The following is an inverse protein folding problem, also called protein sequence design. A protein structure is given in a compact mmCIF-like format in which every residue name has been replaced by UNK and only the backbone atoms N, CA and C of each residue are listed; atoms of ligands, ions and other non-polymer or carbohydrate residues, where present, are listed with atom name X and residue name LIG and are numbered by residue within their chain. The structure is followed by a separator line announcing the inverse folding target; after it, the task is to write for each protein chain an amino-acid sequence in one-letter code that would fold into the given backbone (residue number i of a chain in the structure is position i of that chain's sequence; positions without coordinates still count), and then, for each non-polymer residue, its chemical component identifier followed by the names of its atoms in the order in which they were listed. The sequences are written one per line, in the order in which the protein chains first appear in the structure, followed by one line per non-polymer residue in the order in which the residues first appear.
data_IF_013037232325
#
_entry.id   IF_013037232325
#
_cell.length_a   1.000
_cell.length_b   1.000
_cell.length_c   1.000
_cell.angle_alpha   90.00
_cell.angle_beta   90.00
_cell.angle_gamma   90.00
#
_symmetry.space_group_name_H-M   'P 1'
#
loop_
_entity.id
_entity.type
_entity.pdbx_description
1 polymer ?
#
# COMPACT_ATOMS: atom_id res chain seq x y z
N UNK A 1 40.93 1.02 6.22
CA UNK A 1 39.25 1.11 6.32
C UNK A 1 38.19 0.84 5.86
N UNK A 2 37.96 -0.44 5.93
CA UNK A 2 36.67 -0.85 5.10
C UNK A 2 35.59 -0.02 4.97
N UNK A 3 35.07 1.09 3.82
CA UNK A 3 34.31 1.33 3.53
C UNK A 3 32.90 0.58 2.99
N UNK A 4 31.98 0.16 4.39
CA UNK A 4 30.66 -0.82 4.18
C UNK A 4 29.78 0.55 3.55
N UNK A 5 29.54 0.18 2.47
CA UNK A 5 28.72 1.00 1.67
C UNK A 5 27.40 0.48 1.87
N UNK A 6 26.28 1.14 2.80
CA UNK A 6 25.11 0.47 3.21
C UNK A 6 24.38 0.58 1.75
N UNK A 7 23.74 -0.87 1.90
CA UNK A 7 22.62 -1.20 0.15
C UNK A 7 21.62 -0.12 0.84
N UNK A 8 21.39 0.65 -0.42
CA UNK A 8 19.72 1.13 0.34
C UNK A 8 19.06 0.35 -0.05
N UNK A 9 17.83 0.52 1.01
CA UNK A 9 16.86 -0.83 1.21
C UNK A 9 15.89 -0.21 0.11
N UNK A 10 15.71 -0.69 -1.00
CA UNK A 10 14.59 -0.30 -1.68
C UNK A 10 12.98 -0.85 -1.58
N UNK A 11 12.63 -1.46 -0.37
CA UNK A 11 11.57 -1.31 0.08
C UNK A 11 11.33 -0.90 1.21
N UNK A 12 10.96 0.38 1.28
CA UNK A 12 10.85 1.46 2.49
C UNK A 12 10.01 0.53 3.80
N UNK A 13 10.99 -0.04 4.54
CA UNK A 13 11.03 -0.07 5.76
C UNK A 13 10.40 0.66 6.50
N UNK A 14 9.90 1.86 6.23
CA UNK A 14 8.64 3.00 7.04
C UNK A 14 7.56 2.88 6.45
N UNK A 15 7.08 2.04 5.89
CA UNK A 15 5.70 1.78 5.28
C UNK A 15 4.46 1.94 6.73
N UNK A 16 3.70 3.32 7.09
CA UNK A 16 2.68 3.03 8.05
C UNK A 16 1.74 2.05 7.89
N UNK A 17 1.40 1.36 8.86
CA UNK A 17 1.20 -0.07 9.21
C UNK A 17 -0.58 0.29 8.71
N UNK A 18 -0.92 -0.15 7.42
CA UNK A 18 -2.09 0.41 6.68
C UNK A 18 -3.18 -1.40 6.98
N UNK A 19 -4.14 -1.74 7.36
CA UNK A 19 -4.57 -2.17 7.89
C UNK A 19 -5.27 -2.70 6.73
N UNK A 20 -5.85 -1.96 6.03
CA UNK A 20 -6.19 -2.35 4.58
C UNK A 20 -5.59 -3.07 3.59
N UNK A 21 -3.98 -3.10 3.77
CA UNK A 21 -3.49 -4.18 3.24
C UNK A 21 -2.65 -4.96 4.13
N UNK A 22 -3.69 -5.44 5.20
CA UNK A 22 -2.72 -5.92 6.17
C UNK A 22 -3.47 -7.53 5.85
N UNK A 23 -2.60 -8.84 5.85
CA UNK A 23 -3.04 -10.09 5.49
C UNK A 23 -4.34 -10.68 6.68
N UNK A 24 -4.19 -9.68 7.80
CA UNK A 24 -5.27 -9.89 9.28
C UNK A 24 -6.09 -9.28 9.11
N UNK A 25 -6.10 -7.92 8.44
CA UNK A 25 -7.52 -7.10 7.69
C UNK A 25 -8.54 -7.94 7.19
N UNK A 26 -9.37 -7.64 7.65
CA UNK A 26 -10.81 -7.61 6.58
C UNK A 26 -11.60 -7.02 6.22
N UNK A 27 -12.65 -6.62 5.73
CA UNK A 27 -13.46 -5.77 5.50
C UNK A 27 -14.76 -6.66 6.01
N UNK A 28 -15.35 -5.55 6.84
CA UNK A 28 -17.16 -5.60 7.45
C UNK A 28 -17.49 -4.62 8.15
N UNK A 29 -18.60 -4.52 6.71
CA UNK A 29 -19.16 -3.79 6.78
C UNK A 29 -19.09 -2.10 6.51
N UNK A 30 -17.96 -2.13 5.54
CA UNK A 30 -17.48 -0.78 4.74
C UNK A 30 -16.18 -0.59 5.85
N UNK A 31 -16.08 -1.07 6.82
CA UNK A 31 -14.85 -0.85 7.76
C UNK A 31 -14.12 -1.94 7.30
N UNK A 32 -12.26 -1.81 7.67
CA UNK A 32 -11.41 -2.97 8.24
C UNK A 32 -11.12 -3.01 9.48
N UNK A 33 -11.60 -4.73 9.79
CA UNK A 33 -11.28 -4.99 11.08
C UNK A 33 -10.31 -6.25 10.98
N UNK A 34 -9.17 -6.21 12.05
CA UNK A 34 -8.42 -6.93 12.11
C UNK A 34 -8.98 -8.32 12.96
N UNK A 35 -8.80 -9.63 12.14
CA UNK A 35 -9.28 -11.00 12.60
C UNK A 35 -8.33 -10.98 13.98
N UNK A 36 -7.14 -10.79 14.33
CA UNK A 36 -6.82 -10.78 15.79
C UNK A 36 -7.07 -10.12 16.59
N UNK A 37 -7.96 -9.24 16.47
CA UNK A 37 -8.46 -7.84 17.55
C UNK A 37 -7.29 -7.04 18.17
N UNK A 38 -6.62 -6.65 17.45
CA UNK A 38 -5.82 -5.89 17.69
C UNK A 38 -6.00 -4.50 17.05
N UNK A 39 -5.63 -3.30 17.41
CA UNK A 39 -5.73 -1.76 17.01
C UNK A 39 -4.67 -1.43 16.86
N UNK A 40 -4.43 -0.72 16.06
CA UNK A 40 -3.04 0.39 16.11
C UNK A 40 -2.73 1.06 17.24
N UNK A 41 -1.19 0.66 17.69
CA UNK A 41 -0.61 1.51 18.51
C UNK A 41 -0.72 3.07 18.50
N UNK A 42 -0.43 4.02 19.22
CA UNK A 42 -0.75 5.23 19.03
C UNK A 42 0.39 6.05 18.10
N UNK A 43 1.71 5.68 17.84
CA UNK A 43 2.03 5.62 16.99
C UNK A 43 2.00 5.40 15.50
N UNK A 44 0.91 4.62 15.51
CA UNK A 44 0.22 4.10 13.88
C UNK A 44 0.44 2.43 13.83
N UNK A 45 2.06 1.91 14.51
CA UNK A 45 2.78 0.89 14.09
C UNK A 45 1.62 -0.30 14.67
N UNK A 46 1.94 -1.72 14.19
CA UNK A 46 1.08 -2.74 14.54
C UNK A 46 2.06 -3.64 14.56
N UNK A 47 2.19 -4.49 15.52
CA UNK A 47 3.20 -5.17 15.81
C UNK A 47 2.80 -6.49 15.09
N UNK A 48 2.00 -7.09 14.73
CA UNK A 48 1.32 -8.44 13.64
C UNK A 48 0.66 -7.85 12.24
N UNK A 49 1.59 -6.67 11.97
CA UNK A 49 1.28 -6.21 10.42
C UNK A 49 1.93 -7.14 9.41
N UNK A 50 1.47 -7.39 8.55
CA UNK A 50 1.80 -8.19 7.48
C UNK A 50 1.06 -8.04 6.26
N UNK A 51 2.18 -7.66 5.37
CA UNK A 51 1.75 -6.97 4.00
C UNK A 51 0.80 -8.13 3.04
N UNK A 52 -0.27 -7.80 2.52
CA UNK A 52 -1.24 -9.19 1.93
C UNK A 52 -0.90 -8.30 0.28
N UNK A 53 0.01 -8.14 -0.23
CA UNK A 53 -0.19 -7.92 -1.88
C UNK A 53 -1.58 -7.99 -2.47
N UNK A 54 -2.10 -8.91 -2.47
CA UNK A 54 -3.36 -9.17 -2.82
C UNK A 54 -4.07 -7.89 -2.53
N UNK A 55 -4.33 -7.81 -1.14
CA UNK A 55 -5.42 -6.84 -1.07
C UNK A 55 -4.79 -5.30 -0.98
N UNK A 56 -3.42 -4.99 -1.94
CA UNK A 56 -3.47 -3.92 -2.56
C UNK A 56 -4.43 -3.31 -3.46
N UNK A 57 -5.20 -2.12 -3.35
CA UNK A 57 -5.78 -1.68 -4.35
C UNK A 57 -4.58 -1.09 -4.92
N UNK A 58 -4.95 -1.27 -6.05
CA UNK A 58 -4.08 0.21 -7.49
C UNK A 58 -4.86 1.66 -7.49
N UNK A 59 -3.88 2.19 -7.24
CA UNK A 59 -4.58 4.11 -7.12
C UNK A 59 -5.24 4.00 -8.72
N UNK A 60 -6.31 4.53 -8.88
CA UNK A 60 -7.41 4.75 -10.26
C UNK A 60 -6.13 5.03 -10.97
N UNK A 61 -6.05 4.94 -12.27
CA UNK A 61 -5.17 5.10 -13.60
C UNK A 61 -5.96 6.45 -13.57
N UNK A 62 -5.16 7.93 -14.27
CA UNK A 62 -5.09 9.07 -14.71
C UNK A 62 -6.54 8.73 -15.50
N UNK A 63 -7.59 9.79 -15.68
CA UNK A 63 -8.36 10.23 -16.55
C UNK A 63 -7.38 10.17 -18.04
N UNK A 64 -8.33 9.45 -19.14
CA UNK A 64 -8.05 9.00 -19.90
C UNK A 64 -7.96 10.58 -21.01
N UNK A 65 -6.84 10.89 -21.91
CA UNK A 65 -6.98 11.61 -22.88
C UNK A 65 -8.26 12.08 -23.45
N UNK A 66 -8.92 12.63 -24.14
CA UNK A 66 -10.28 12.75 -24.92
C UNK A 66 -9.32 12.90 -25.94
N UNK A 67 -9.70 12.81 -27.16
CA UNK A 67 -8.95 12.57 -28.54
C UNK A 67 -10.36 13.28 -29.48
N UNK A 68 -9.93 14.19 -30.33
CA UNK A 68 -10.47 14.53 -31.41
C UNK A 68 -10.17 13.26 -32.97
N UNK A 69 -11.14 13.16 -33.50
CA UNK A 69 -10.97 12.41 -34.69
C UNK A 69 -9.93 12.59 -35.37
N UNK A 70 -9.68 14.26 -35.59
CA UNK A 70 -8.38 14.81 -36.14
C UNK A 70 -6.93 14.63 -35.75
N UNK A 71 -6.74 14.11 -34.66
CA UNK A 71 -5.49 13.67 -34.08
C UNK A 71 -5.16 12.56 -34.31
N UNK A 72 -6.32 11.60 -34.83
CA UNK A 72 -5.72 10.53 -36.05
C UNK A 72 -5.45 10.64 -37.53
N UNK A 73 -5.67 11.96 -38.38
CA UNK A 73 -5.18 12.15 -39.55
C UNK A 73 -3.81 12.18 -39.70
N UNK A 74 -3.41 11.91 -41.05
CA UNK A 74 -1.98 11.31 -41.15
C UNK A 74 -1.26 12.49 -42.39
#
# INVERSE_FOLDING_TARGET
MLFHKKKKDYFDEKREADCSCCRLGSDFDGAVVCKAGLDLEPDGSCRKFSYDPLKRKPFAPPPLREYDPEDFKL
#
